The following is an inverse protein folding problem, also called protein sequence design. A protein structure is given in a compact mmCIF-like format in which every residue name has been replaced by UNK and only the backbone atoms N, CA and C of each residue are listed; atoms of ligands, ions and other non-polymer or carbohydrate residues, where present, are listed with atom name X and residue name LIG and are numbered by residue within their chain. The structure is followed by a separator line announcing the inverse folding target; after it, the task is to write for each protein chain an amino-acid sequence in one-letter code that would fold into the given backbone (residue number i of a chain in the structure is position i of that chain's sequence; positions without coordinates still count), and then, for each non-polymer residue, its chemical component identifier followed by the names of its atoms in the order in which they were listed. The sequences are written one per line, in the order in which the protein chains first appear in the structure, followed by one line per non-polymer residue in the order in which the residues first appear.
data_IF_935485354218
#
_entry.id   IF_935485354218
#
_cell.length_a   1.000
_cell.length_b   1.000
_cell.length_c   1.000
_cell.angle_alpha   90.00
_cell.angle_beta   90.00
_cell.angle_gamma   90.00
#
_symmetry.space_group_name_H-M   'P 1'
#
loop_
_entity.id
_entity.type
_entity.pdbx_description
1 polymer ?
#
# COMPACT_ATOMS: atom_id res chain seq x y z
N UNK A 1 -6.13 36.57 -0.87
CA UNK A 1 -5.28 35.53 -1.45
C UNK A 1 -5.71 34.93 -2.66
N UNK A 2 -5.30 34.82 -4.00
CA UNK A 2 -5.45 34.67 -5.11
C UNK A 2 -5.47 33.50 -5.09
N UNK A 3 -6.40 32.56 -5.63
CA UNK A 3 -6.76 31.11 -5.74
C UNK A 3 -5.79 31.14 -6.69
N UNK A 4 -5.24 29.48 -6.53
CA UNK A 4 -4.29 29.11 -7.26
C UNK A 4 -4.44 27.73 -7.57
N UNK A 5 -4.84 27.33 -9.36
CA UNK A 5 -5.54 25.86 -9.90
C UNK A 5 -4.07 25.68 -9.94
N UNK A 6 -3.74 24.00 -9.00
CA UNK A 6 -2.69 23.62 -9.57
C UNK A 6 -3.19 22.03 -10.41
N UNK A 7 -1.79 21.93 -10.97
CA UNK A 7 -2.63 20.55 -12.18
C UNK A 7 -1.85 19.15 -11.68
N UNK A 8 -2.25 18.33 -11.87
CA UNK A 8 -1.90 17.39 -11.66
C UNK A 8 -2.01 15.95 -12.55
N UNK A 9 -1.65 15.63 -13.67
CA UNK A 9 -1.40 13.97 -14.66
C UNK A 9 -0.75 12.99 -14.09
N UNK A 10 -1.25 12.33 -14.91
CA UNK A 10 -0.73 10.74 -14.48
C UNK A 10 -0.45 9.78 -16.18
N UNK A 11 0.33 9.91 -16.68
CA UNK A 11 0.73 9.19 -17.98
C UNK A 11 1.32 8.12 -18.16
N UNK A 12 0.54 7.46 -19.31
CA UNK A 12 1.42 6.36 -20.01
C UNK A 12 2.69 7.05 -20.36
N UNK A 13 3.89 6.06 -20.78
CA UNK A 13 5.36 5.95 -21.29
C UNK A 13 4.45 6.38 -23.06
N UNK A 14 3.83 6.65 -23.40
CA UNK A 14 3.26 7.19 -24.60
C UNK A 14 2.88 8.60 -24.76
N UNK A 15 3.77 9.48 -24.87
CA UNK A 15 4.08 10.70 -25.34
C UNK A 15 3.05 11.77 -25.65
N UNK A 16 1.98 10.88 -26.51
CA UNK A 16 0.69 11.85 -26.82
C UNK A 16 -0.07 11.60 -25.69
N UNK A 17 0.02 10.57 -24.96
CA UNK A 17 -1.02 10.70 -23.61
C UNK A 17 -0.65 11.82 -22.37
N UNK A 18 0.19 12.53 -22.55
CA UNK A 18 0.37 13.60 -21.72
C UNK A 18 0.37 14.90 -22.53
N UNK A 19 0.56 14.96 -23.79
CA UNK A 19 0.39 16.22 -24.21
C UNK A 19 -1.39 16.50 -23.88
N UNK A 20 -1.82 15.34 -24.42
CA UNK A 20 -3.42 14.96 -24.54
C UNK A 20 -4.28 15.19 -22.71
N UNK A 21 -3.17 15.29 -21.77
CA UNK A 21 -4.11 15.37 -20.48
C UNK A 21 -2.80 16.65 -19.87
N UNK A 22 -2.34 17.42 -20.42
CA UNK A 22 -2.09 18.36 -20.25
C UNK A 22 -2.74 19.41 -20.76
N UNK A 23 -2.90 19.43 -21.66
CA UNK A 23 -4.08 20.23 -22.57
C UNK A 23 -5.66 20.14 -21.78
N UNK A 24 -6.01 19.29 -21.55
CA UNK A 24 -6.98 18.73 -20.67
C UNK A 24 -7.20 19.86 -19.60
N UNK A 25 -5.90 19.81 -18.68
CA UNK A 25 -5.80 20.27 -17.56
C UNK A 25 -5.69 22.06 -18.29
N UNK A 26 -4.78 22.36 -18.92
CA UNK A 26 -4.47 23.68 -19.38
C UNK A 26 -6.27 24.14 -19.92
N UNK A 27 -6.97 23.82 -20.80
CA UNK A 27 -8.43 24.14 -20.90
C UNK A 27 -9.38 24.33 -19.48
N UNK A 28 -8.85 23.66 -18.28
CA UNK A 28 -9.49 23.93 -17.18
C UNK A 28 -8.71 25.02 -16.37
N UNK A 29 -7.86 25.59 -17.14
CA UNK A 29 -7.28 26.84 -16.58
C UNK A 29 -6.18 26.89 -15.63
N UNK A 30 -5.90 25.21 -15.61
CA UNK A 30 -4.27 25.39 -15.21
C UNK A 30 -3.10 25.76 -15.89
N UNK A 31 -2.99 26.79 -14.94
CA UNK A 31 -0.91 27.00 -16.21
C UNK A 31 -0.30 26.21 -16.16
N UNK A 32 0.33 26.12 -17.65
CA UNK A 32 1.44 25.03 -17.76
C UNK A 32 2.52 24.98 -16.49
N UNK A 33 3.03 25.55 -15.91
CA UNK A 33 4.22 25.76 -15.10
C UNK A 33 3.75 25.62 -14.13
N UNK A 34 2.15 25.15 -13.42
CA UNK A 34 2.03 24.66 -12.15
C UNK A 34 1.04 23.03 -12.48
N UNK A 35 1.77 22.41 -13.41
CA UNK A 35 1.40 21.09 -14.06
C UNK A 35 2.19 20.24 -13.16
N UNK A 36 1.61 19.31 -12.90
CA UNK A 36 2.68 17.80 -12.07
C UNK A 36 2.28 16.93 -12.99
N UNK A 37 3.64 16.16 -12.99
CA UNK A 37 2.95 14.77 -13.78
C UNK A 37 4.26 13.87 -13.43
N UNK A 38 3.04 12.30 -13.48
CA UNK A 38 4.36 11.15 -13.23
C UNK A 38 3.49 10.44 -14.28
N UNK A 39 5.29 9.84 -14.75
CA UNK A 39 5.20 8.93 -15.62
C UNK A 39 4.81 7.21 -15.23
N UNK A 40 4.02 6.36 -15.70
CA UNK A 40 4.16 4.80 -15.73
C UNK A 40 4.07 4.29 -16.79
N UNK A 41 4.60 2.97 -16.96
CA UNK A 41 4.86 1.72 -16.13
C UNK A 41 6.36 1.25 -16.09
N UNK A 42 7.07 1.61 -14.92
CA UNK A 42 7.98 0.71 -14.36
C UNK A 42 7.75 0.43 -12.79
N UNK A 43 7.47 -0.84 -12.34
CA UNK A 43 6.86 -1.07 -11.20
C UNK A 43 7.94 -0.67 -9.95
N UNK A 44 8.60 -0.02 -10.25
CA UNK A 44 9.24 0.57 -9.12
C UNK A 44 9.06 2.37 -9.03
N UNK A 45 8.11 2.62 -9.88
CA UNK A 45 7.33 4.48 -9.46
C UNK A 45 6.31 3.89 -8.66
N UNK A 46 6.19 3.55 -7.58
CA UNK A 46 5.23 3.78 -6.43
C UNK A 46 5.35 5.28 -5.89
N UNK A 47 6.35 5.69 -5.82
CA UNK A 47 6.66 7.12 -5.08
C UNK A 47 5.97 8.22 -5.31
N UNK A 48 5.19 8.46 -6.63
CA UNK A 48 4.52 9.47 -7.42
C UNK A 48 4.84 10.86 -7.01
N UNK A 49 6.12 10.80 -7.28
CA UNK A 49 6.89 12.54 -6.46
C UNK A 49 5.92 13.83 -7.30
N UNK A 50 5.53 13.51 -8.65
CA UNK A 50 5.04 15.00 -9.07
C UNK A 50 3.59 14.97 -8.06
N UNK A 51 3.22 13.55 -7.79
CA UNK A 51 1.77 14.07 -6.79
C UNK A 51 1.84 15.10 -5.86
N UNK A 52 2.89 14.36 -5.43
CA UNK A 52 3.04 14.81 -3.82
C UNK A 52 3.99 16.10 -3.95
N UNK A 53 4.49 16.40 -5.22
CA UNK A 53 4.87 18.01 -5.40
C UNK A 53 3.61 19.11 -5.96
N UNK A 54 2.64 18.45 -6.52
CA UNK A 54 1.61 19.17 -6.60
C UNK A 54 0.62 19.63 -4.95
N UNK A 55 0.63 18.32 -4.17
CA UNK A 55 -0.34 18.02 -3.00
C UNK A 55 0.40 19.47 -2.08
N UNK A 56 2.11 19.31 -2.12
CA UNK A 56 2.94 20.25 -1.50
C UNK A 56 2.98 21.80 -1.83
N UNK A 57 2.54 22.17 -2.97
CA UNK A 57 2.48 23.20 -3.73
C UNK A 57 1.01 23.89 -3.19
N UNK A 58 -0.12 23.26 -3.41
CA UNK A 58 -1.28 23.78 -2.82
C UNK A 58 -1.39 23.94 -1.45
N UNK A 59 -2.28 25.59 -1.46
CA UNK A 59 -1.94 25.69 0.39
C UNK A 59 -3.68 25.69 0.71
N UNK A 60 -3.92 26.39 1.40
CA UNK A 60 -5.39 26.40 2.27
C UNK A 60 -6.06 27.34 0.96
N UNK A 61 -7.55 27.00 0.44
CA UNK A 61 -8.14 27.84 -0.56
C UNK A 61 -7.79 27.76 -1.83
N UNK A 62 -6.55 27.07 -2.26
CA UNK A 62 -6.41 26.41 -3.92
C UNK A 62 -7.26 25.30 -4.01
N UNK A 63 -7.30 24.79 -5.51
CA UNK A 63 -7.69 23.63 -6.18
C UNK A 63 -6.82 23.03 -6.47
N UNK A 64 -6.64 21.86 -6.34
CA UNK A 64 -6.19 20.48 -6.78
C UNK A 64 -6.89 20.30 -8.33
N UNK A 65 -6.66 20.37 -9.64
CA UNK A 65 -7.54 20.01 -10.24
C UNK A 65 -6.54 18.82 -11.41
N UNK A 66 -7.60 17.96 -11.58
CA UNK A 66 -7.21 16.76 -12.56
C UNK A 66 -8.35 16.27 -13.74
N UNK A 67 -8.11 15.95 -14.39
CA UNK A 67 -8.62 15.69 -16.11
C UNK A 67 -9.59 14.60 -15.73
N UNK A 68 -9.64 13.78 -14.73
CA UNK A 68 -10.09 12.64 -14.36
C UNK A 68 -9.61 11.74 -12.91
N UNK A 69 -10.40 11.40 -12.67
CA UNK A 69 -10.26 10.56 -10.83
C UNK A 69 -9.41 9.39 -10.99
N UNK A 70 -9.47 8.65 -12.20
CA UNK A 70 -8.42 7.44 -12.34
C UNK A 70 -7.01 8.09 -12.69
N UNK A 71 -6.93 9.25 -13.14
CA UNK A 71 -5.45 9.68 -13.35
C UNK A 71 -4.98 9.96 -12.14
N UNK A 72 -6.08 11.01 -10.67
CA UNK A 72 -5.41 11.48 -9.24
C UNK A 72 -5.31 9.71 -8.90
N UNK A 73 -5.92 8.71 -8.84
CA UNK A 73 -6.17 7.53 -7.89
C UNK A 73 -5.44 6.19 -8.28
N UNK A 74 -4.80 5.72 -7.91
CA UNK A 74 -4.91 3.68 -8.43
C UNK A 74 -5.78 2.74 -7.85
N UNK A 75 -6.81 3.56 -6.38
CA UNK A 75 -7.61 2.78 -5.77
C UNK A 75 -8.45 3.61 -5.44
N UNK A 76 -9.24 3.40 -4.70
CA UNK A 76 -10.75 3.98 -4.17
C UNK A 76 -10.13 4.03 -2.58
N UNK A 77 -8.94 3.32 -2.22
CA UNK A 77 -8.37 4.04 -0.88
C UNK A 77 -6.96 5.25 -0.96
N UNK A 78 -6.62 4.62 -2.01
CA UNK A 78 -5.76 5.79 -2.55
C UNK A 78 -6.35 7.36 -2.81
N UNK A 79 -7.92 7.68 -3.59
CA UNK A 79 -8.31 8.53 -3.57
C UNK A 79 -8.84 8.99 -1.86
N UNK A 80 -9.37 8.33 -1.00
CA UNK A 80 -9.66 8.56 0.07
C UNK A 80 -8.68 9.67 0.53
N UNK A 81 -7.18 8.50 0.33
CA UNK A 81 -6.21 9.40 1.07
C UNK A 81 -6.05 10.32 0.81
N UNK A 82 -5.83 10.59 -0.87
CA UNK A 82 -5.46 12.08 -1.33
C UNK A 82 -6.66 12.99 -0.66
N UNK A 83 -7.38 12.63 -0.48
CA UNK A 83 -8.89 13.45 -0.41
C UNK A 83 -9.00 13.77 0.96
N UNK A 84 -8.54 13.06 1.85
CA UNK A 84 -8.40 13.41 3.22
C UNK A 84 -7.12 14.00 3.71
N UNK A 85 -6.43 13.95 3.26
CA UNK A 85 -5.24 15.58 2.74
C UNK A 85 -5.26 16.57 2.35
N UNK A 86 -6.46 16.42 1.22
CA UNK A 86 -6.56 18.00 0.98
C UNK A 86 -7.44 18.56 1.45
N UNK A 87 -8.32 17.50 1.92
CA UNK A 87 -9.70 18.12 3.49
C UNK A 87 -8.66 18.99 4.21
N UNK A 88 -7.39 17.74 4.93
CA UNK A 88 -7.17 19.07 6.07
C UNK A 88 -6.29 20.17 5.23
N UNK A 89 -5.75 20.21 4.44
CA UNK A 89 -4.84 21.76 3.82
C UNK A 89 -6.17 22.77 3.34
N UNK A 90 -7.22 22.23 3.51
CA UNK A 90 -8.89 23.22 2.91
C UNK A 90 -8.31 23.66 1.65
N UNK A 91 -8.07 22.62 0.84
CA UNK A 91 -7.47 22.54 -0.66
C UNK A 91 -8.96 22.10 -1.05
N UNK A 92 -9.19 22.56 -2.63
CA UNK A 92 -10.60 22.43 -3.27
C UNK A 92 -10.08 21.05 -4.40
N UNK A 93 -11.39 20.29 -4.38
CA UNK A 93 -10.32 18.81 -5.64
C UNK A 93 -11.35 19.50 -7.21
N UNK A 94 -10.85 19.54 -8.16
CA UNK A 94 -11.45 19.49 -9.24
C UNK A 94 -11.18 18.49 -10.14
N UNK A 95 -12.40 17.83 -10.68
CA UNK A 95 -12.15 16.55 -11.61
C UNK A 95 -12.88 16.77 -12.80
N UNK A 96 -12.02 16.82 -13.71
CA UNK A 96 -12.52 17.37 -15.31
C UNK A 96 -13.60 18.81 -15.07
N UNK A 97 -13.00 19.55 -14.33
CA UNK A 97 -13.61 20.98 -14.38
C UNK A 97 -15.04 20.79 -13.10
N UNK A 98 -15.49 19.63 -12.60
CA UNK A 98 -16.01 19.61 -11.33
C UNK A 98 -15.78 19.86 -9.96
N UNK A 99 -15.45 21.15 -9.62
CA UNK A 99 -15.31 21.63 -7.88
C UNK A 99 -15.68 20.63 -6.76
N UNK A 100 -14.87 19.87 -6.34
CA UNK A 100 -15.43 19.34 -5.12
C UNK A 100 -14.76 20.38 -3.77
N UNK A 101 -15.55 21.19 -2.98
CA UNK A 101 -15.39 21.91 -1.69
C UNK A 101 -15.07 20.91 -0.83
N UNK A 102 -14.18 20.44 0.27
CA UNK A 102 -14.46 19.86 1.19
C UNK A 102 -15.11 20.52 2.69
N UNK A 103 -15.34 21.75 2.31
CA UNK A 103 -16.08 22.63 3.46
C UNK A 103 -17.29 22.98 2.97
N UNK A 104 -17.75 22.05 1.80
CA UNK A 104 -19.29 22.25 1.30
C UNK A 104 -19.53 20.91 1.60
N UNK A 105 -20.65 20.82 2.17
CA UNK A 105 -21.92 19.78 2.00
C UNK A 105 -22.08 18.83 0.83
N UNK A 106 -21.90 18.78 -0.52
CA UNK A 106 -21.91 18.37 -1.21
C UNK A 106 -21.13 18.08 -1.86
N UNK A 107 -20.04 18.84 -1.34
CA UNK A 107 -18.43 17.99 -1.87
C UNK A 107 -18.12 17.19 -0.87
N UNK A 108 -18.50 17.46 0.45
CA UNK A 108 -18.29 16.25 1.55
C UNK A 108 -18.47 14.72 1.09
N UNK A 109 -20.52 14.97 0.78
CA UNK A 109 -21.05 13.55 0.27
C UNK A 109 -20.67 12.91 -0.86
N UNK A 110 -19.83 13.44 -2.05
CA UNK A 110 -18.97 12.92 -2.70
C UNK A 110 -18.16 12.12 -1.79
N UNK A 111 -17.30 12.68 -1.41
CA UNK A 111 -15.95 12.11 -0.50
C UNK A 111 -16.60 11.40 0.37
N UNK A 112 -17.37 11.34 1.00
CA UNK A 112 -17.71 10.35 1.85
C UNK A 112 -18.00 8.88 1.45
N UNK A 113 -19.18 9.23 -0.04
CA UNK A 113 -19.97 8.12 -0.56
C UNK A 113 -18.61 7.12 -1.69
N UNK A 114 -17.27 7.97 -1.69
CA UNK A 114 -15.72 7.26 -1.97
C UNK A 114 -15.23 6.87 -0.74
N UNK A 115 -15.16 7.31 0.27
CA UNK A 115 -14.78 6.55 1.26
C UNK A 115 -15.27 5.26 1.99
N UNK A 116 -16.41 5.18 1.66
CA UNK A 116 -17.40 4.10 2.34
C UNK A 116 -17.40 2.85 1.26
N UNK A 117 -17.35 3.06 -0.16
CA UNK A 117 -16.97 2.05 -0.87
C UNK A 117 -15.66 1.44 -1.24
N UNK A 118 -14.81 2.71 -0.90
CA UNK A 118 -13.28 1.75 -0.60
C UNK A 118 -12.91 0.97 0.48
N UNK A 119 -14.07 0.86 1.80
CA UNK A 119 -13.87 0.72 2.92
C UNK A 119 -14.78 -0.73 2.93
N UNK A 120 -15.98 -0.53 2.11
CA UNK A 120 -16.54 -1.76 1.71
C UNK A 120 -15.54 -2.78 0.65
N UNK A 121 -15.48 -2.34 -0.74
CA UNK A 121 -14.35 -3.38 -1.10
C UNK A 121 -13.18 -3.98 -0.39
N UNK A 122 -12.75 -3.00 0.47
CA UNK A 122 -11.24 -3.52 1.39
C UNK A 122 -12.06 -4.76 2.47
N UNK A 123 -13.13 -4.81 2.98
CA UNK A 123 -13.52 -5.28 3.51
C UNK A 123 -14.06 -6.71 2.62
N UNK A 124 -14.45 -6.62 1.29
CA UNK A 124 -15.11 -7.78 0.63
C UNK A 124 -13.61 -8.40 0.61
N UNK A 125 -12.59 -8.15 0.35
CA UNK A 125 -11.19 -8.90 -0.13
C UNK A 125 -10.55 -9.42 1.29
N UNK A 126 -10.49 -9.08 2.33
CA UNK A 126 -10.47 -9.77 3.48
C UNK A 126 -11.59 -10.77 4.05
N UNK A 127 -12.80 -10.56 3.49
CA UNK A 127 -13.63 -11.96 4.08
C UNK A 127 -13.65 -13.06 2.74
N UNK A 128 -13.26 -13.02 1.65
CA UNK A 128 -12.66 -13.64 0.74
C UNK A 128 -11.25 -14.23 1.14
N UNK A 129 -10.24 -13.42 1.56
CA UNK A 129 -8.72 -14.31 2.07
C UNK A 129 -9.05 -14.79 3.02
N UNK A 130 -10.06 -14.63 3.93
CA UNK A 130 -10.00 -15.23 5.40
C UNK A 130 -10.75 -16.75 5.02
N UNK A 131 -12.01 -17.03 4.28
CA UNK A 131 -12.71 -18.33 3.78
C UNK A 131 -11.46 -18.75 2.90
N UNK A 132 -10.89 -18.40 1.85
CA UNK A 132 -9.91 -18.87 1.35
C UNK A 132 -8.72 -19.18 2.29
N UNK A 133 -8.63 -18.87 2.81
CA UNK A 133 -7.50 -19.24 4.07
C UNK A 133 -7.77 -20.24 5.08
N UNK A 134 -9.27 -20.20 5.22
CA UNK A 134 -10.21 -21.09 5.81
C UNK A 134 -10.24 -22.73 5.51
N UNK A 135 -10.54 -22.68 3.88
CA UNK A 135 -10.84 -23.81 3.34
C UNK A 135 -9.07 -24.44 2.82
N UNK A 136 -8.07 -23.65 2.40
CA UNK A 136 -6.93 -24.40 2.44
C UNK A 136 -6.60 -24.29 3.64
N UNK A 137 -6.96 -24.42 4.76
CA UNK A 137 -6.19 -24.81 6.31
C UNK A 137 -7.15 -26.15 6.31
N UNK A 138 -7.94 -26.27 5.91
CA UNK A 138 -8.95 -27.34 5.92
C UNK A 138 -8.66 -28.80 4.65
N UNK A 139 -8.25 -27.72 4.36
CA UNK A 139 -7.20 -29.09 2.79
C UNK A 139 -5.73 -29.14 3.38
N UNK A 140 -5.39 -28.70 4.33
CA UNK A 140 -4.31 -28.87 4.38
C UNK A 140 -2.89 -27.85 4.13
N UNK A 141 -3.45 -27.45 3.34
CA UNK A 141 -2.27 -26.89 2.52
C UNK A 141 -1.60 -25.63 2.68
N UNK A 142 -2.23 -24.77 3.49
CA UNK A 142 -1.12 -24.33 4.77
C UNK A 142 -0.49 -24.60 5.48
N UNK A 143 0.72 -25.28 5.45
CA UNK A 143 1.67 -25.43 6.12
C UNK A 143 2.49 -24.53 6.44
N UNK A 144 2.63 -23.71 8.13
CA UNK A 144 3.42 -22.75 8.36
C UNK A 144 4.92 -22.74 7.58
N UNK A 145 5.71 -21.68 7.78
CA UNK A 145 7.55 -21.56 6.96
C UNK A 145 7.63 -23.03 7.50
N UNK A 146 7.86 -23.63 6.67
CA UNK A 146 8.79 -25.25 7.02
C UNK A 146 10.21 -24.86 8.41
N UNK A 147 10.19 -25.62 8.86
CA UNK A 147 11.68 -25.73 10.26
C UNK A 147 12.63 -25.42 9.49
N UNK A 148 14.19 -24.43 9.52
CA UNK A 148 14.89 -23.97 9.17
C UNK A 148 16.14 -25.34 9.41
N UNK A 149 15.44 -26.50 10.38
CA UNK A 149 16.33 -27.70 10.40
C UNK A 149 15.96 -28.85 9.59
N UNK A 150 16.54 -29.47 9.16
CA UNK A 150 16.34 -30.61 8.30
C UNK A 150 15.56 -31.70 9.54
N UNK A 151 15.11 -33.08 9.34
CA UNK A 151 14.81 -33.97 10.24
C UNK A 151 16.19 -34.62 10.47
N UNK A 152 17.03 -35.12 9.89
CA UNK A 152 18.30 -35.03 10.52
C UNK A 152 18.87 -34.31 10.96
N UNK A 153 19.04 -32.92 10.72
CA UNK A 153 19.49 -32.13 11.59
C UNK A 153 18.95 -31.50 12.94
N UNK A 154 17.60 -31.99 13.02
CA UNK A 154 16.90 -32.32 14.42
C UNK A 154 17.33 -33.51 15.37
N UNK A 155 17.54 -34.78 14.45
CA UNK A 155 17.96 -35.60 15.07
C UNK A 155 18.92 -35.71 15.86
N UNK A 156 20.37 -35.14 14.68
CA UNK A 156 21.35 -35.05 15.08
C UNK A 156 21.33 -33.47 16.76
N UNK A 157 20.57 -32.47 16.52
CA UNK A 157 20.67 -31.40 17.79
C UNK A 157 19.92 -32.17 18.59
N UNK A 158 18.90 -32.94 18.47
CA UNK A 158 18.95 -34.15 19.88
C UNK A 158 19.50 -34.98 20.43
N UNK A 159 20.57 -35.89 19.78
CA UNK A 159 21.68 -36.77 20.46
C UNK A 159 22.68 -35.64 20.98
N UNK A 160 23.36 -34.55 20.21
CA UNK A 160 24.28 -33.46 20.79
C UNK A 160 23.30 -32.79 22.56
N UNK A 161 22.29 -32.49 22.37
CA UNK A 161 21.67 -32.08 23.59
C UNK A 161 21.36 -32.73 24.62
N UNK A 162 21.22 -34.19 24.57
CA UNK A 162 20.61 -35.15 25.73
C UNK A 162 22.06 -35.58 25.85
N UNK A 163 23.00 -35.43 24.88
CA UNK A 163 24.53 -35.98 25.19
C UNK A 163 25.01 -34.60 26.79
N UNK A 164 24.48 -33.55 26.44
CA UNK A 164 24.96 -32.80 27.66
C UNK A 164 26.41 -31.93 27.86
N UNK A 165 26.77 -31.95 26.24
CA UNK A 165 28.19 -31.84 26.50
C UNK A 165 28.09 -30.30 25.82
N UNK A 166 26.83 -29.79 24.85
CA UNK A 166 26.95 -28.31 24.30
C UNK A 166 25.62 -27.66 25.30
N UNK A 167 26.37 -25.78 24.97
CA UNK A 167 25.31 -25.18 25.87
C UNK A 167 24.27 -25.10 24.55
N UNK A 168 22.89 -24.88 24.68
CA UNK A 168 22.02 -23.94 23.82
C UNK A 168 22.79 -22.57 22.94
N UNK A 169 23.46 -22.33 23.25
CA UNK A 169 24.33 -20.95 22.61
C UNK A 169 25.43 -22.08 21.53
N UNK A 170 26.04 -22.56 21.91
CA UNK A 170 27.20 -23.54 21.34
C UNK A 170 26.04 -24.26 20.25
N UNK A 171 25.33 -24.57 20.43
CA UNK A 171 24.41 -25.84 19.68
C UNK A 171 23.69 -24.51 18.14
N UNK A 172 23.28 -23.82 18.71
CA UNK A 172 23.13 -22.29 18.05
C UNK A 172 23.79 -22.01 16.59
N UNK A 173 25.21 -21.74 17.19
CA UNK A 173 26.23 -21.70 16.75
C UNK A 173 26.84 -22.75 15.41
N UNK A 174 27.20 -24.23 16.14
CA UNK A 174 26.99 -24.99 15.59
C UNK A 174 26.07 -25.67 13.92
N UNK A 175 24.62 -25.06 14.40
CA UNK A 175 23.42 -25.63 13.38
C UNK A 175 23.65 -24.16 12.77
N UNK A 176 24.11 -23.59 12.88
CA UNK A 176 24.00 -22.02 12.00
C UNK A 176 22.62 -21.18 11.89
N UNK A 177 22.35 -21.35 12.91
CA UNK A 177 20.67 -21.06 13.68
C UNK A 177 20.13 -20.21 14.93
N UNK A 178 19.30 -19.35 15.06
CA UNK A 178 19.49 -18.47 16.22
C UNK A 178 18.90 -19.42 17.24
N UNK A 179 19.24 -19.02 18.77
CA UNK A 179 19.10 -20.05 19.99
C UNK A 179 17.11 -19.99 20.15
N UNK A 180 16.56 -19.34 19.25
CA UNK A 180 15.07 -19.51 19.52
C UNK A 180 14.65 -20.17 18.29
N UNK A 181 15.91 -20.65 17.73
CA UNK A 181 15.25 -22.13 16.86
C UNK A 181 16.03 -23.06 17.42
N UNK A 182 16.55 -23.28 18.22
CA UNK A 182 17.29 -24.44 18.72
C UNK A 182 15.72 -24.80 20.41
N UNK A 183 15.74 -23.81 21.03
CA UNK A 183 14.51 -24.32 21.76
C UNK A 183 13.20 -24.59 21.38
N UNK A 184 13.00 -23.98 20.19
CA UNK A 184 11.39 -24.14 19.18
C UNK A 184 11.56 -25.77 19.03
N UNK A 185 12.68 -26.13 18.65
CA UNK A 185 13.03 -27.70 18.13
C UNK A 185 13.37 -28.56 18.90
N UNK A 186 13.80 -28.81 19.71
CA UNK A 186 13.22 -29.35 21.62
C UNK A 186 12.24 -29.33 22.12
N UNK A 187 11.37 -28.37 22.26
CA UNK A 187 10.16 -28.15 22.44
C UNK A 187 9.13 -29.01 21.35
N UNK A 188 8.95 -28.83 20.10
CA UNK A 188 8.57 -29.31 19.31
C UNK A 188 8.95 -31.11 19.89
N UNK A 189 10.19 -31.50 19.83
CA UNK A 189 10.57 -33.09 19.76
C UNK A 189 10.10 -33.80 20.76
N UNK A 190 10.05 -32.85 22.15
CA UNK A 190 9.82 -33.45 22.97
C UNK A 190 7.80 -33.55 23.11
N UNK A 191 7.22 -32.56 22.62
CA UNK A 191 5.42 -32.32 22.41
C UNK A 191 5.29 -34.13 21.43
N UNK A 192 6.31 -34.40 20.45
CA UNK A 192 6.09 -35.06 19.96
C UNK A 192 6.14 -37.26 20.47
N UNK A 193 6.83 -36.68 21.23
CA UNK A 193 7.54 -38.54 21.78
C UNK A 193 6.15 -38.24 23.40
N UNK A 194 5.16 -37.55 23.24
CA UNK A 194 4.00 -37.49 24.50
C UNK A 194 2.77 -38.19 23.59
#
# INVERSE_FOLDING_TARGET
MTELLIGYARVSTNEQDLTAQQNALERLGVRSNLIYTDHGLTGTNRARPGLREALSACRSGDTLVVAKLDRLARSLRDAKDIVDELTAKGVKLSIGGSVHDPNDPVGRLLFNVLAMVAEFESDLIRARTKEGMQVAKAKGRLRGKPPKLSPAQQKHLMEVYNAGTHTTAELAELFNVARSTIYRTIQRQHRGNS
#
